data_IF_640864640037
#
_entry.id   IF_640864640037
#
_cell.length_a   1.000
_cell.length_b   1.000
_cell.length_c   1.000
_cell.angle_alpha   90.00
_cell.angle_beta   90.00
_cell.angle_gamma   90.00
#
_symmetry.space_group_name_H-M   'P 1'
#
loop_
_entity.id
_entity.type
_entity.pdbx_description
1 polymer ?
#
# COMPACT_ATOMS: atom_id res chain seq x y z
N UNK A 1 13.85 -14.37 33.02
CA UNK A 1 12.72 -13.42 31.95
C UNK A 1 11.24 -13.99 32.65
N UNK A 2 10.55 -13.18 32.65
CA UNK A 2 8.84 -13.52 33.45
C UNK A 2 8.61 -14.25 32.37
N UNK A 3 7.36 -15.28 32.35
CA UNK A 3 6.65 -15.71 31.54
C UNK A 3 6.10 -14.86 30.61
N UNK A 4 5.23 -13.83 30.59
CA UNK A 4 4.83 -12.78 30.82
C UNK A 4 5.00 -12.17 29.36
N UNK A 5 6.52 -12.10 29.52
CA UNK A 5 7.37 -10.93 28.67
C UNK A 5 7.46 -11.71 27.61
N UNK A 6 8.39 -13.09 27.53
CA UNK A 6 8.22 -14.04 26.77
C UNK A 6 7.07 -14.21 25.74
N UNK A 7 5.58 -14.08 26.15
CA UNK A 7 4.47 -14.58 25.44
C UNK A 7 4.29 -12.93 24.76
N UNK A 8 4.96 -11.97 25.40
CA UNK A 8 4.84 -10.75 24.57
C UNK A 8 5.66 -10.29 23.18
N UNK A 9 7.19 -10.88 23.60
CA UNK A 9 7.98 -10.91 22.80
C UNK A 9 7.61 -11.57 21.07
N UNK A 10 7.68 -13.04 21.46
CA UNK A 10 6.83 -13.91 20.31
C UNK A 10 5.95 -13.54 19.39
N UNK A 11 4.92 -13.08 19.81
CA UNK A 11 3.93 -12.70 18.70
C UNK A 11 4.87 -11.10 18.16
N UNK A 12 4.99 -10.47 18.94
CA UNK A 12 5.46 -8.97 18.10
C UNK A 12 6.84 -10.10 17.14
N UNK A 13 7.44 -10.42 17.18
CA UNK A 13 8.50 -11.20 16.13
C UNK A 13 7.79 -11.85 14.89
N UNK A 14 6.70 -12.61 15.41
CA UNK A 14 6.14 -13.47 14.38
C UNK A 14 5.48 -12.03 13.35
N UNK A 15 4.73 -11.25 14.21
CA UNK A 15 4.42 -10.45 13.35
C UNK A 15 5.43 -9.76 12.31
N UNK A 16 6.22 -9.14 13.02
CA UNK A 16 7.20 -8.93 12.08
C UNK A 16 7.82 -9.13 10.94
N UNK A 17 7.97 -10.80 11.54
CA UNK A 17 8.34 -11.65 10.14
C UNK A 17 7.92 -11.67 9.37
N UNK A 18 6.17 -12.17 9.20
CA UNK A 18 4.98 -11.97 8.41
C UNK A 18 5.35 -10.72 7.64
N UNK A 19 5.29 -9.73 8.38
CA UNK A 19 5.20 -8.68 7.37
C UNK A 19 6.53 -7.95 6.14
N UNK A 20 7.33 -8.45 7.06
CA UNK A 20 8.69 -8.51 6.17
C UNK A 20 8.93 -9.95 4.85
N UNK A 21 8.35 -10.74 5.30
CA UNK A 21 7.94 -11.70 4.28
C UNK A 21 7.06 -11.07 3.04
N UNK A 22 6.12 -10.64 3.50
CA UNK A 22 4.76 -9.85 2.82
C UNK A 22 5.46 -8.48 1.74
N UNK A 23 6.55 -7.70 2.69
CA UNK A 23 6.76 -6.19 1.86
C UNK A 23 7.91 -7.09 0.69
N UNK A 24 8.65 -8.23 1.06
CA UNK A 24 9.70 -8.40 0.22
C UNK A 24 9.09 -10.11 -0.89
N UNK A 25 7.75 -10.29 -0.91
CA UNK A 25 7.48 -10.89 -1.90
C UNK A 25 7.07 -10.43 -3.39
N UNK A 26 7.46 -10.51 -4.44
CA UNK A 26 7.46 -10.29 -5.85
C UNK A 26 6.27 -10.97 -6.34
N UNK A 27 5.43 -10.00 -6.91
CA UNK A 27 4.53 -10.54 -8.03
C UNK A 27 5.45 -10.54 -9.59
N UNK A 28 4.42 -10.99 -10.37
CA UNK A 28 4.93 -10.96 -11.88
C UNK A 28 5.41 -9.50 -12.43
N UNK A 29 4.62 -8.82 -12.23
CA UNK A 29 5.27 -7.07 -12.12
C UNK A 29 6.41 -6.63 -11.71
N UNK A 30 6.63 -6.81 -10.55
CA UNK A 30 8.01 -6.61 -9.56
C UNK A 30 9.11 -7.45 -10.93
N UNK A 31 8.83 -8.77 -11.06
CA UNK A 31 9.83 -9.29 -11.44
C UNK A 31 10.50 -8.82 -12.87
N UNK A 32 10.17 -8.67 -13.59
CA UNK A 32 9.58 -7.59 -14.58
C UNK A 32 10.67 -6.35 -14.79
N UNK A 33 10.23 -5.62 -13.22
CA UNK A 33 10.98 -4.45 -13.24
C UNK A 33 12.18 -4.66 -12.98
N UNK A 34 12.63 -6.00 -12.19
CA UNK A 34 14.26 -6.07 -11.98
C UNK A 34 15.11 -5.79 -12.96
N UNK A 35 15.00 -5.86 -14.16
CA UNK A 35 15.75 -5.75 -15.31
C UNK A 35 15.72 -4.28 -15.99
N UNK A 36 14.54 -3.73 -15.17
CA UNK A 36 14.12 -2.17 -16.25
C UNK A 36 14.90 -1.25 -15.63
N UNK A 37 15.70 -0.61 -16.89
CA UNK A 37 16.77 0.67 -16.23
C UNK A 37 15.74 2.13 -16.31
N UNK A 38 15.69 2.88 -15.34
CA UNK A 38 14.72 4.08 -14.80
C UNK A 38 14.94 5.20 -16.41
N UNK A 39 13.94 5.51 -17.09
CA UNK A 39 14.51 6.27 -18.01
C UNK A 39 13.95 7.89 -17.66
N UNK A 40 14.43 9.14 -18.58
CA UNK A 40 13.88 9.62 -18.19
C UNK A 40 12.52 10.64 -18.30
N UNK A 41 11.79 10.85 -17.05
CA UNK A 41 10.60 11.49 -16.97
C UNK A 41 10.34 12.61 -17.75
N UNK A 42 9.29 13.27 -18.03
CA UNK A 42 9.22 14.54 -17.98
C UNK A 42 8.84 15.27 -17.34
N UNK A 43 8.98 16.66 -16.66
CA UNK A 43 9.15 17.34 -15.23
C UNK A 43 7.90 17.36 -14.47
N UNK A 44 6.65 16.89 -15.04
CA UNK A 44 5.41 17.14 -14.50
C UNK A 44 5.55 15.55 -13.14
N UNK A 45 5.66 14.63 -14.56
CA UNK A 45 5.90 13.76 -13.59
C UNK A 45 6.78 12.84 -12.90
N UNK A 46 7.96 14.22 -13.05
CA UNK A 46 9.57 13.47 -12.03
C UNK A 46 8.87 14.22 -10.95
N UNK A 47 8.09 15.37 -10.85
CA UNK A 47 7.39 15.83 -9.91
C UNK A 47 6.05 15.43 -8.86
N UNK A 48 5.53 14.68 -9.40
CA UNK A 48 4.86 13.79 -9.12
C UNK A 48 5.47 12.55 -8.19
N UNK A 49 6.52 12.04 -9.08
CA UNK A 49 7.38 11.00 -7.87
C UNK A 49 8.22 11.69 -6.60
N UNK A 50 8.87 12.50 -6.88
CA UNK A 50 9.26 13.66 -5.75
C UNK A 50 8.35 14.00 -4.68
N UNK A 51 7.04 14.50 -5.47
CA UNK A 51 5.89 14.59 -4.34
C UNK A 51 5.83 13.16 -3.56
N UNK A 52 5.60 11.81 -4.45
CA UNK A 52 5.10 10.66 -3.67
C UNK A 52 6.33 10.35 -2.64
N UNK A 53 7.53 10.49 -3.01
CA UNK A 53 8.45 10.15 -2.14
C UNK A 53 8.50 11.14 -0.56
N UNK A 54 8.59 12.11 -0.98
CA UNK A 54 8.51 13.01 0.40
C UNK A 54 7.03 12.96 1.18
N UNK A 55 6.05 12.55 0.58
CA UNK A 55 4.50 12.16 1.13
C UNK A 55 4.47 10.53 2.10
N UNK A 56 5.57 9.73 1.32
CA UNK A 56 5.43 8.10 1.69
C UNK A 56 6.83 8.30 2.90
N UNK A 57 8.13 9.12 2.65
CA UNK A 57 8.69 9.09 3.98
C UNK A 57 7.72 10.04 5.05
N UNK A 58 7.00 10.64 4.79
CA UNK A 58 6.51 11.56 5.97
C UNK A 58 5.59 10.12 6.78
N UNK A 59 4.46 9.90 5.83
CA UNK A 59 3.80 8.58 6.25
C UNK A 59 3.93 7.20 6.56
N UNK A 60 5.48 7.35 6.14
CA UNK A 60 5.69 6.13 7.28
C UNK A 60 6.45 6.43 8.61
N UNK A 61 6.76 7.65 8.69
CA UNK A 61 6.92 7.94 10.26
C UNK A 61 6.01 8.05 10.91
N UNK A 62 4.37 8.45 10.47
CA UNK A 62 4.02 8.57 11.28
C UNK A 62 2.84 7.08 11.74
N UNK A 63 2.77 6.32 10.43
CA UNK A 63 2.34 5.07 11.01
C UNK A 63 3.12 4.57 11.51
N UNK A 64 4.19 4.43 11.20
CA UNK A 64 5.53 3.75 12.78
C UNK A 64 5.07 4.10 13.95
N UNK A 65 5.20 5.21 14.25
CA UNK A 65 4.93 6.22 15.47
C UNK A 65 3.74 5.55 15.96
N UNK A 66 2.37 5.25 15.09
CA UNK A 66 1.23 5.55 15.70
C UNK A 66 1.29 3.74 15.69
N UNK A 67 1.72 3.15 15.27
CA UNK A 67 1.84 1.42 15.19
C UNK A 67 2.50 0.96 16.59
N UNK A 68 3.51 1.40 17.15
CA UNK A 68 4.34 1.35 18.73
C UNK A 68 3.97 2.00 19.51
N UNK A 69 3.07 3.05 19.73
CA UNK A 69 2.24 3.62 21.36
C UNK A 69 1.43 2.56 21.50
N UNK A 70 0.56 1.70 21.06
CA UNK A 70 -0.03 0.72 21.96
C UNK A 70 1.23 -0.01 22.81
N UNK A 71 2.28 -0.68 21.68
CA UNK A 71 3.47 -1.04 22.85
C UNK A 71 4.39 -0.51 24.03
N UNK A 72 4.37 0.82 23.73
CA UNK A 72 4.46 1.59 25.12
C UNK A 72 3.59 1.93 26.01
N UNK A 73 2.66 1.74 25.77
CA UNK A 73 1.53 1.55 26.74
C UNK A 73 1.42 0.47 27.46
N UNK A 74 1.62 -0.87 26.41
CA UNK A 74 1.30 -2.26 27.45
C UNK A 74 2.71 -2.14 28.14
N UNK A 75 3.83 -1.60 27.60
CA UNK A 75 5.26 -1.44 28.71
C UNK A 75 4.74 -0.85 29.78
N UNK A 76 4.66 0.34 29.50
CA UNK A 76 3.93 1.05 31.10
C UNK A 76 3.23 0.72 32.05
N UNK A 77 2.46 -0.31 31.41
CA UNK A 77 1.39 -1.10 32.42
C UNK A 77 2.44 -2.26 32.82
N UNK A 78 2.82 -3.30 32.27
CA UNK A 78 3.56 -4.50 33.10
C UNK A 78 4.99 -3.54 34.30
N UNK A 79 5.74 -2.53 33.50
CA UNK A 79 6.56 -1.82 34.72
C UNK A 79 5.71 -1.24 35.81
N UNK A 80 4.51 -1.20 35.80
CA UNK A 80 3.73 -0.68 37.11
C UNK A 80 3.41 -2.27 37.93
N UNK A 81 3.63 -2.94 37.14
CA UNK A 81 3.31 -4.41 38.45
C UNK A 81 4.60 -4.91 39.04
N UNK A 82 5.92 -4.01 39.20
CA UNK A 82 6.53 -4.45 40.49
C UNK A 82 7.65 -4.86 39.46
N UNK A 83 8.18 -4.62 38.35
CA UNK A 83 9.51 -4.88 37.34
C UNK A 83 10.49 -3.90 38.65
N UNK A 84 11.27 -4.75 39.63
CA UNK A 84 11.97 -3.80 39.53
C UNK A 84 13.97 -3.75 39.84
N UNK A 85 13.36 -4.53 38.44
CA UNK A 85 15.38 -4.88 37.77
C UNK A 85 14.98 -3.71 36.73
N UNK A 86 16.46 -2.83 36.50
CA UNK A 86 16.62 -1.68 36.14
C UNK A 86 17.13 -1.97 34.86
N UNK A 87 17.91 -2.82 34.69
CA UNK A 87 18.87 -3.64 33.68
C UNK A 87 17.42 -4.53 32.81
N UNK A 88 16.41 -5.03 33.24
CA UNK A 88 15.34 -5.70 32.55
C UNK A 88 14.28 -4.09 32.06
N UNK A 89 14.07 -3.06 32.66
CA UNK A 89 13.87 -2.10 32.45
C UNK A 89 14.26 -1.28 30.90
N UNK A 90 15.51 -1.40 30.84
CA UNK A 90 16.55 -0.57 29.98
C UNK A 90 16.83 -1.44 28.51
N UNK A 91 17.13 -3.05 28.88
CA UNK A 91 16.65 -3.91 27.77
C UNK A 91 15.57 -3.75 26.92
N UNK A 92 14.16 -3.61 27.63
CA UNK A 92 13.19 -4.00 27.28
C UNK A 92 12.50 -2.27 26.31
N UNK A 93 13.02 -1.43 26.62
CA UNK A 93 13.26 -0.06 26.66
C UNK A 93 14.22 -0.07 24.80
N UNK A 94 14.80 -0.17 25.24
CA UNK A 94 15.68 -0.44 24.10
C UNK A 94 15.11 -1.30 22.71
N UNK A 95 14.68 -2.50 22.86
CA UNK A 95 13.82 -3.32 22.20
C UNK A 95 12.74 -2.78 21.57
N UNK A 96 12.00 -2.00 22.27
CA UNK A 96 10.38 -1.37 21.86
C UNK A 96 11.37 -0.35 20.58
N UNK A 97 12.06 0.51 21.07
CA UNK A 97 12.69 1.72 20.13
C UNK A 97 13.07 0.74 19.11
N UNK A 98 14.17 -0.55 18.84
CA UNK A 98 14.34 -1.06 18.04
C UNK A 98 13.01 -1.46 17.17
N UNK A 99 12.02 -2.12 17.99
CA UNK A 99 10.90 -2.48 16.89
C UNK A 99 10.06 -0.90 16.05
N UNK A 100 10.10 0.04 17.07
CA UNK A 100 9.86 1.25 16.30
C UNK A 100 10.50 1.38 14.78
N UNK A 101 11.66 1.59 15.06
CA UNK A 101 12.72 1.94 13.89
C UNK A 101 12.81 1.18 13.07
N UNK A 102 12.37 -0.24 13.33
CA UNK A 102 12.10 -1.52 12.20
C UNK A 102 10.84 -1.38 11.52
N UNK A 103 10.13 -0.85 12.57
CA UNK A 103 8.51 -0.90 11.29
C UNK A 103 8.50 0.27 10.38
N UNK A 104 8.91 1.58 10.88
CA UNK A 104 8.88 2.65 10.23
C UNK A 104 9.99 2.09 8.72
N UNK A 105 11.22 1.67 9.26
CA UNK A 105 11.90 1.08 7.51
C UNK A 105 11.15 0.49 6.91
N UNK A 106 10.66 -0.59 7.53
CA UNK A 106 9.64 -1.55 6.38
C UNK A 106 8.13 -1.00 5.81
N UNK A 107 7.94 0.26 7.11
CA UNK A 107 6.98 0.70 6.13
C UNK A 107 7.69 1.96 4.95
N UNK A 108 8.75 2.42 5.32
CA UNK A 108 8.97 2.98 3.38
C UNK A 108 9.57 2.34 2.88
N UNK A 109 9.95 1.05 2.93
CA UNK A 109 10.48 0.33 2.19
C UNK A 109 9.04 -0.23 1.28
N UNK A 110 8.23 -0.44 2.11
CA UNK A 110 7.20 -1.05 1.62
C UNK A 110 6.22 0.22 0.38
N UNK A 111 6.44 1.47 0.88
CA UNK A 111 5.93 2.38 -0.16
C UNK A 111 7.07 2.65 -1.46
N UNK A 112 8.45 2.65 -0.99
CA UNK A 112 9.62 2.98 -1.54
C UNK A 112 9.13 2.27 -2.80
N UNK A 113 9.23 0.67 -2.89
CA UNK A 113 8.79 -0.08 -3.44
C UNK A 113 7.70 0.05 -4.58
N UNK A 114 6.37 0.66 -3.88
CA UNK A 114 4.74 0.85 -4.74
C UNK A 114 5.54 2.29 -5.79
N UNK A 115 5.84 3.31 -5.48
CA UNK A 115 6.57 4.38 -6.53
C UNK A 115 7.55 3.70 -7.48
N UNK A 116 8.55 2.74 -7.19
CA UNK A 116 9.33 1.86 -8.41
C UNK A 116 8.12 1.39 -9.66
N UNK A 117 7.32 1.38 -8.81
CA UNK A 117 6.36 0.74 -9.68
C UNK A 117 5.60 1.38 -10.65
N UNK A 118 5.26 2.72 -9.87
CA UNK A 118 4.56 3.68 -10.85
C UNK A 118 5.36 4.51 -11.48
N UNK A 119 7.03 4.65 -11.57
CA UNK A 119 7.81 5.44 -12.15
C UNK A 119 7.92 4.53 -13.41
N UNK A 120 7.51 3.05 -13.85
CA UNK A 120 8.20 2.31 -14.74
C UNK A 120 6.81 2.57 -15.47
N UNK A 121 5.03 2.62 -15.21
CA UNK A 121 4.15 3.28 -15.47
C UNK A 121 4.03 4.92 -15.87
N UNK A 122 4.54 5.60 -15.49
CA UNK A 122 4.28 7.00 -16.29
C UNK A 122 5.57 7.25 -16.85
N UNK A 123 6.98 6.36 -17.29
CA UNK A 123 7.71 5.85 -18.31
C UNK A 123 6.98 5.97 -19.68
N UNK A 124 6.23 5.36 -19.70
CA UNK A 124 5.22 4.74 -20.26
C UNK A 124 3.85 5.31 -20.67
N UNK A 125 3.29 6.05 -19.70
CA UNK A 125 1.70 6.78 -19.29
C UNK A 125 1.92 7.52 -21.03
N UNK A 126 0.52 7.68 -21.66
CA UNK A 126 0.50 9.05 -22.36
C UNK A 126 0.11 10.46 -21.05
N UNK A 127 0.02 11.43 -22.37
CA UNK A 127 -0.30 12.45 -21.33
C UNK A 127 -1.92 12.40 -20.99
N UNK A 128 -2.85 12.14 -21.60
CA UNK A 128 -4.23 11.63 -21.09
C UNK A 128 -4.53 10.73 -20.32
N UNK A 129 -3.56 9.54 -20.08
CA UNK A 129 -3.48 8.67 -19.04
C UNK A 129 -2.89 9.56 -17.85
N UNK A 130 -1.94 10.31 -17.66
CA UNK A 130 -1.37 10.98 -16.69
C UNK A 130 -2.80 12.14 -16.11
N UNK A 131 -2.97 12.85 -16.79
CA UNK A 131 -4.19 13.73 -16.12
C UNK A 131 -5.28 12.74 -15.16
N UNK A 132 -5.74 11.49 -16.18
CA UNK A 132 -6.63 10.60 -15.35
C UNK A 132 -5.94 10.54 -14.04
N UNK A 133 -4.28 10.21 -14.37
CA UNK A 133 -4.05 9.65 -12.48
C UNK A 133 -3.81 10.81 -11.31
N UNK A 134 -3.56 11.81 -12.23
CA UNK A 134 -3.71 13.41 -11.24
C UNK A 134 -5.32 13.45 -10.45
N UNK A 135 -6.02 13.34 -11.35
CA UNK A 135 -7.66 13.02 -10.84
C UNK A 135 -7.76 12.06 -10.06
N UNK A 136 -7.44 11.19 -9.98
CA UNK A 136 -7.61 9.99 -8.97
C UNK A 136 -6.62 10.45 -7.81
N UNK A 137 -5.60 10.73 -8.19
CA UNK A 137 -4.88 11.15 -6.82
C UNK A 137 -5.23 12.21 -5.76
N UNK A 138 -6.09 13.52 -6.43
CA UNK A 138 -6.65 14.41 -5.87
C UNK A 138 -8.06 13.83 -4.96
N UNK A 139 -8.90 12.61 -5.69
CA UNK A 139 -9.63 12.09 -4.75
C UNK A 139 -9.50 10.71 -4.17
N UNK A 140 -7.89 10.69 -3.95
CA UNK A 140 -7.60 9.44 -3.01
C UNK A 140 -6.76 9.62 -1.75
N UNK A 141 -8.12 10.61 -0.98
CA UNK A 141 -7.79 10.63 0.68
C UNK A 141 -8.07 9.45 1.24
N UNK A 142 -6.99 9.03 2.38
CA UNK A 142 -5.91 10.09 3.00
C UNK A 142 -4.47 9.65 1.96
N UNK A 143 -4.42 8.41 1.38
CA UNK A 143 -3.21 8.38 0.53
C UNK A 143 -3.01 8.20 -0.89
N UNK A 144 -3.09 9.62 -0.96
CA UNK A 144 -3.16 10.65 -2.11
C UNK A 144 -1.98 10.08 -3.50
N UNK A 145 -0.95 9.20 -2.81
CA UNK A 145 0.40 8.86 -3.80
C UNK A 145 -0.06 7.32 -3.97
N UNK A 146 -1.31 6.66 -3.42
CA UNK A 146 -1.17 5.61 -3.53
C UNK A 146 -2.65 5.21 -4.26
N UNK A 147 -2.50 5.30 -6.07
CA UNK A 147 -3.58 4.92 -6.50
C UNK A 147 -4.09 3.70 -6.14
N UNK A 148 -5.57 3.60 -5.94
CA UNK A 148 -6.15 2.13 -6.00
C UNK A 148 -5.54 1.34 -7.55
N UNK A 149 -5.82 2.38 -8.25
CA UNK A 149 -5.67 1.38 -10.00
C UNK A 149 -4.62 2.72 -10.73
N UNK A 150 -3.77 2.08 -11.83
CA UNK A 150 -3.69 2.88 -12.73
C UNK A 150 -4.13 2.39 -14.23
N UNK A 151 -4.38 3.09 -15.23
CA UNK A 151 -4.77 3.19 -16.56
C UNK A 151 -3.03 3.22 -17.56
N UNK A 152 -2.59 2.47 -17.95
CA UNK A 152 -1.92 2.62 -18.68
C UNK A 152 -1.46 1.71 -20.15
N UNK A 153 -1.30 2.66 -21.32
CA UNK A 153 -1.14 1.62 -22.76
C UNK A 153 -2.27 0.72 -22.33
N UNK A 154 -3.68 0.88 -22.16
CA UNK A 154 -4.82 0.21 -22.50
C UNK A 154 -4.72 -0.43 -21.64
N UNK A 155 -4.08 -0.49 -20.51
CA UNK A 155 -4.31 -1.90 -19.20
C UNK A 155 -4.39 -1.08 -18.20
N UNK A 156 -5.27 -2.00 -17.04
CA UNK A 156 -5.18 -1.56 -15.71
C UNK A 156 -4.05 -2.43 -14.78
N UNK A 157 -3.74 -1.73 -13.72
CA UNK A 157 -2.60 -1.70 -12.89
C UNK A 157 -3.62 -1.32 -11.69
N UNK A 158 -4.16 -2.88 -11.12
CA UNK A 158 -4.03 -2.29 -9.53
C UNK A 158 -3.17 -2.72 -8.83
N UNK A 159 -3.26 -1.62 -8.09
CA UNK A 159 -2.11 -1.92 -6.91
C UNK A 159 -2.58 -2.04 -5.54
N UNK A 160 -1.46 -3.20 -4.61
CA UNK A 160 -2.15 -3.72 -3.74
C UNK A 160 -0.40 -4.00 -3.45
N UNK A 161 -0.63 -5.40 -2.15
CA UNK A 161 0.71 -6.37 -2.09
C UNK A 161 1.34 -6.41 -3.64
N UNK A 162 0.62 -7.07 -4.29
CA UNK A 162 0.79 -7.21 -5.79
C UNK A 162 0.28 -6.43 -6.66
N UNK A 163 0.98 -6.03 -7.65
CA UNK A 163 0.41 -5.10 -8.62
C UNK A 163 -0.53 -6.13 -9.43
N UNK A 164 -2.06 -6.11 -10.08
CA UNK A 164 -2.69 -7.32 -10.71
C UNK A 164 -2.82 -6.19 -11.81
N UNK A 165 -2.53 -6.74 -13.37
CA UNK A 165 -2.64 -6.22 -15.06
C UNK A 165 -4.07 -6.89 -15.24
N UNK A 166 -4.92 -6.21 -15.74
CA UNK A 166 -6.21 -6.39 -15.78
C UNK A 166 -6.46 -5.89 -17.99
N UNK A 167 -6.82 -6.55 -18.71
CA UNK A 167 -7.06 -6.03 -19.93
C UNK A 167 -8.39 -5.68 -19.88
N UNK A 168 -8.63 -4.51 -19.71
CA UNK A 168 -10.02 -3.48 -19.30
C UNK A 168 -11.16 -4.46 -20.65
N UNK A 169 -10.65 -4.89 -21.67
CA UNK A 169 -11.75 -5.55 -22.32
C UNK A 169 -11.94 -6.95 -22.16
N UNK A 170 -11.22 -7.44 -21.36
CA UNK A 170 -11.79 -8.40 -20.64
C UNK A 170 -12.26 -8.80 -19.44
N UNK A 171 -12.82 -7.18 -19.65
CA UNK A 171 -13.52 -7.48 -18.31
C UNK A 171 -15.17 -8.06 -18.36
N UNK A 172 -15.42 -8.85 -17.74
CA UNK A 172 -17.21 -9.09 -18.17
C UNK A 172 -18.17 -8.47 -17.26
N UNK A 173 -18.12 -8.73 -15.54
CA UNK A 173 -18.49 -7.88 -14.67
C UNK A 173 -17.91 -7.22 -13.84
N UNK A 174 -18.69 -6.02 -13.24
CA UNK A 174 -18.15 -5.58 -12.03
C UNK A 174 -19.11 -5.21 -11.63
N UNK A 175 -19.03 -5.64 -10.03
CA UNK A 175 -20.02 -5.81 -8.88
C UNK A 175 -19.22 -5.39 -7.50
N UNK A 176 -20.26 -4.35 -6.69
CA UNK A 176 -19.23 -3.56 -5.17
C UNK A 176 -20.03 -4.14 -4.27
N UNK A 177 -19.82 -4.21 -3.16
CA UNK A 177 -20.00 -4.35 -2.13
C UNK A 177 -19.59 -3.25 -0.73
N UNK A 178 -20.39 -2.72 -0.46
CA UNK A 178 -20.08 -1.43 0.82
C UNK A 178 -18.91 -2.28 2.11
N UNK A 179 -18.07 -1.42 2.43
CA UNK A 179 -17.17 -2.01 3.18
C UNK A 179 -17.52 -0.87 4.45
N UNK A 180 -16.65 -1.04 5.36
CA UNK A 180 -16.47 -0.24 6.72
C UNK A 180 -15.87 1.02 6.40
N UNK A 181 -16.18 2.13 6.39
CA UNK A 181 -15.54 3.77 6.75
C UNK A 181 -15.45 4.15 4.82
N UNK A 182 -16.53 4.11 3.90
CA UNK A 182 -16.88 4.69 2.90
C UNK A 182 -16.16 4.07 1.94
N UNK A 183 -15.38 3.33 2.12
CA UNK A 183 -15.06 2.29 0.83
C UNK A 183 -15.86 1.14 0.36
N UNK A 184 -15.92 0.67 -0.67
CA UNK A 184 -16.38 -0.48 -1.22
C UNK A 184 -15.51 -1.38 -1.61
N UNK A 185 -15.40 -2.74 -1.77
CA UNK A 185 -14.99 -3.59 -2.46
C UNK A 185 -15.55 -4.10 -3.65
N UNK A 186 -14.59 -3.32 -4.81
CA UNK A 186 -14.85 -3.79 -6.04
C UNK A 186 -14.54 -5.52 -6.48
N UNK A 187 -15.53 -5.80 -7.02
CA UNK A 187 -15.43 -7.50 -7.42
C UNK A 187 -15.28 -7.08 -9.23
N UNK A 188 -13.94 -7.61 -9.67
CA UNK A 188 -14.25 -7.75 -11.09
C UNK A 188 -13.80 -8.98 -11.68
N UNK A 189 -14.72 -9.26 -12.91
CA UNK A 189 -14.62 -11.17 -13.45
C UNK A 189 -14.18 -10.50 -14.77
N UNK A 190 -12.97 -10.83 -14.95
CA UNK A 190 -12.48 -11.38 -16.34
C UNK A 190 -12.07 -12.47 -16.56
N UNK A 191 -11.21 -13.09 -16.89
CA UNK A 191 -10.35 -14.62 -16.91
C UNK A 191 -10.51 -14.91 -15.31
N UNK A 192 -10.30 -14.31 -14.81
CA UNK A 192 -10.00 -14.39 -13.32
C UNK A 192 -10.76 -13.76 -12.52
N UNK A 193 -11.20 -13.86 -11.19
CA UNK A 193 -11.34 -13.12 -10.42
C UNK A 193 -10.93 -12.21 -9.91
N UNK A 194 -10.99 -10.96 -9.26
CA UNK A 194 -9.94 -9.78 -8.43
C UNK A 194 -11.55 -9.35 -8.05
N UNK A 195 -10.55 -8.82 -6.14
CA UNK A 195 -11.17 -8.02 -5.67
C UNK A 195 -10.90 -6.99 -5.51
N UNK A 196 -10.57 -5.65 -5.27
CA UNK A 196 -9.95 -4.69 -4.96
C UNK A 196 -10.87 -3.69 -3.72
N UNK A 197 -10.16 -3.04 -2.87
CA UNK A 197 -10.59 -1.73 -1.84
C UNK A 197 -10.53 -0.71 -3.09
N UNK A 198 -11.49 -0.02 -3.16
CA UNK A 198 -11.79 1.49 -3.92
C UNK A 198 -12.36 2.48 -2.66
N UNK A 199 -11.92 3.49 -3.04
CA UNK A 199 -12.87 4.63 -2.18
C UNK A 199 -13.81 5.00 -3.32
N UNK A 200 -15.26 5.25 -2.08
CA UNK A 200 -16.25 4.92 -3.74
C UNK A 200 -16.73 6.38 -4.62
N UNK A 201 -15.67 7.48 -3.97
CA UNK A 201 -15.80 8.31 -5.24
C UNK A 201 -14.60 8.45 -6.34
N UNK A 202 -13.87 7.17 -6.17
CA UNK A 202 -13.55 6.32 -7.59
C UNK A 202 -13.92 5.41 -8.40
N UNK A 203 -14.89 5.41 -7.88
CA UNK A 203 -15.77 3.58 -8.22
C UNK A 203 -16.25 4.42 -9.39
N UNK A 204 -16.58 5.82 -9.92
CA UNK A 204 -16.93 5.83 -11.54
C UNK A 204 -16.38 6.33 -11.99
N UNK A 205 -15.04 6.98 -11.91
CA UNK A 205 -14.07 7.29 -12.87
C UNK A 205 -13.59 5.06 -13.62
N UNK A 206 -12.90 4.41 -11.88
CA UNK A 206 -13.39 2.93 -12.88
C UNK A 206 -14.28 2.68 -14.00
N UNK A 207 -15.46 2.57 -13.39
CA UNK A 207 -16.55 2.33 -14.40
C UNK A 207 -16.52 2.87 -16.04
N UNK A 208 -15.99 3.89 -15.49
CA UNK A 208 -16.40 4.90 -16.91
C UNK A 208 -14.83 4.30 -17.84
N UNK A 209 -13.85 4.21 -17.20
CA UNK A 209 -12.61 3.90 -18.10
C UNK A 209 -12.84 2.17 -18.77
N UNK A 210 -14.02 1.40 -17.91
CA UNK A 210 -14.39 -0.12 -18.25
C UNK A 210 -15.78 -0.29 -19.54
N UNK A 211 -15.81 0.80 -19.19
CA UNK A 211 -17.57 1.10 -20.34
C UNK A 211 -16.46 1.36 -21.54
N UNK A 212 -15.46 2.09 -21.40
CA UNK A 212 -14.64 2.41 -23.08
C UNK A 212 -14.06 1.39 -23.57
N UNK A 213 -13.64 0.40 -23.01
CA UNK A 213 -13.22 -0.70 -23.66
C UNK A 213 -13.87 -2.24 -23.67
N UNK A 214 -14.75 -2.16 -22.26
CA UNK A 214 -16.36 -3.04 -22.48
C UNK A 214 -17.08 -2.75 -22.35
N UNK A 215 -17.54 -2.12 -23.24
CA UNK A 215 -19.10 -1.55 -23.88
C UNK A 215 -20.26 -2.43 -23.19
N UNK A 216 -20.25 -3.64 -22.81
CA UNK A 216 -21.01 -4.39 -22.42
C UNK A 216 -20.60 -5.58 -21.81
N UNK A 217 -19.90 -5.00 -20.37
CA UNK A 217 -19.52 -5.23 -19.03
C UNK A 217 -21.14 -5.29 -18.12
N UNK A 218 -21.07 -5.96 -17.48
CA UNK A 218 -22.20 -6.10 -16.59
C UNK A 218 -21.93 -5.32 -15.27
N UNK A 219 -22.01 -3.99 -14.95
CA UNK A 219 -21.35 -3.16 -13.95
C UNK A 219 -22.77 -2.63 -13.36
N UNK A 220 -22.96 -2.95 -11.75
CA UNK A 220 -23.47 -2.60 -11.07
C UNK A 220 -23.46 -1.02 -10.17
N UNK A 221 -24.24 -0.17 -10.74
CA UNK A 221 -24.31 0.93 -10.23
C UNK A 221 -24.58 1.43 -9.20
#
# INVERSE_FOLDING_TARGET
MNTSMILLIVPILIVIFVLYTFINRKGDFEKRLTYHTPRYLPHQRQEYINGAERYFKKASIIIGLLTGLPLMIIFVFLLSQDVNDSLIIFLFTIFIILIECLCIYLMYRFFAKNIKKQQLLLEQMSDSDFELLLDIQKKSYPFKYFPPFILCKDRLYFFGFVVQEINPESIKKVSFTYARGGNILVRIKSTTSTTISLYRNIYPILVEIIKKYSPDAQIES
#
